data_IF_625615865959
#
_entry.id   IF_625615865959
#
_cell.length_a   1.000
_cell.length_b   1.000
_cell.length_c   1.000
_cell.angle_alpha   90.00
_cell.angle_beta   90.00
_cell.angle_gamma   90.00
#
_symmetry.space_group_name_H-M   'P 1'
#
loop_
_entity.id
_entity.type
_entity.pdbx_description
1 polymer ?
#
# COMPACT_ATOMS: atom_id res chain seq x y z
N UNK A 1 1.63 -11.37 -16.17
CA UNK A 1 1.44 -9.52 -16.07
C UNK A 1 1.32 -8.89 -17.09
N UNK A 2 0.89 -7.86 -17.19
CA UNK A 2 0.44 -6.94 -17.84
C UNK A 2 2.07 -6.11 -18.44
N UNK A 3 2.09 -5.60 -19.88
CA UNK A 3 3.46 -4.68 -19.72
C UNK A 3 3.43 -3.31 -18.85
N UNK A 4 2.24 -2.49 -18.84
CA UNK A 4 2.22 -1.43 -17.90
C UNK A 4 2.63 -1.88 -16.38
N UNK A 5 1.99 -2.77 -15.74
CA UNK A 5 2.62 -3.06 -14.37
C UNK A 5 3.87 -3.04 -14.76
N UNK A 6 4.97 -4.12 -15.25
CA UNK A 6 5.88 -4.24 -15.13
C UNK A 6 7.04 -2.38 -15.33
N UNK A 7 6.47 -1.65 -16.24
CA UNK A 7 7.01 -0.39 -15.83
C UNK A 7 6.81 0.38 -14.83
N UNK A 8 5.94 0.25 -13.73
CA UNK A 8 5.94 0.61 -12.66
C UNK A 8 6.68 -0.07 -11.61
N UNK A 9 6.85 -1.67 -11.68
CA UNK A 9 7.60 -2.14 -11.00
C UNK A 9 8.98 -1.93 -10.79
N UNK A 10 9.62 -1.91 -12.11
CA UNK A 10 11.28 -2.02 -12.15
C UNK A 10 11.48 -1.08 -12.04
N UNK A 11 11.17 0.06 -11.67
CA UNK A 11 11.71 1.55 -11.15
C UNK A 11 11.43 1.52 -9.70
N UNK A 12 10.33 0.70 -9.00
CA UNK A 12 10.62 0.64 -7.79
C UNK A 12 11.23 -0.32 -7.17
N UNK A 13 11.41 -1.57 -7.87
CA UNK A 13 12.61 -2.54 -7.60
C UNK A 13 14.10 -1.87 -7.09
N UNK A 14 14.26 -1.38 -8.36
CA UNK A 14 15.60 -0.33 -8.29
C UNK A 14 15.68 0.39 -7.21
N UNK A 15 14.97 1.43 -7.06
CA UNK A 15 14.56 2.48 -5.65
C UNK A 15 14.86 1.80 -4.41
N UNK A 16 13.95 0.21 -4.21
CA UNK A 16 14.08 -0.36 -3.06
C UNK A 16 15.74 -0.70 -2.64
N UNK A 17 16.49 -1.19 -4.15
CA UNK A 17 17.72 -1.83 -3.84
C UNK A 17 18.49 -0.28 -3.40
N UNK A 18 18.28 0.67 -3.96
CA UNK A 18 19.00 2.06 -3.52
C UNK A 18 19.01 2.46 -2.35
N UNK A 19 17.79 2.27 -1.73
CA UNK A 19 17.31 2.82 -0.08
C UNK A 19 18.58 1.61 0.56
N UNK A 20 18.07 0.44 0.28
CA UNK A 20 19.13 -0.51 0.97
C UNK A 20 20.50 -0.50 0.88
N UNK A 21 20.96 0.10 -0.11
CA UNK A 21 22.61 0.07 0.17
C UNK A 21 22.45 1.38 0.93
N UNK A 22 22.14 2.62 0.93
CA UNK A 22 21.93 3.65 1.17
C UNK A 22 22.44 3.51 2.77
N UNK A 23 20.96 2.25 3.08
CA UNK A 23 21.16 1.87 4.58
C UNK A 23 22.23 0.91 5.04
N UNK A 24 23.01 0.79 4.14
CA UNK A 24 24.28 -0.71 4.51
C UNK A 24 25.26 -0.09 4.59
N UNK A 25 25.77 1.25 3.91
CA UNK A 25 26.44 2.18 3.76
C UNK A 25 26.89 3.08 4.86
N UNK A 26 25.84 2.99 6.19
CA UNK A 26 26.10 3.34 7.41
C UNK A 26 27.50 3.49 8.23
N UNK A 27 28.27 4.51 8.36
CA UNK A 27 29.44 4.99 9.09
C UNK A 27 29.24 3.90 10.19
N UNK A 28 30.29 2.80 10.77
CA UNK A 28 30.40 2.19 11.75
C UNK A 28 30.83 3.11 13.05
N UNK A 29 30.26 2.57 14.44
CA UNK A 29 30.49 2.81 15.37
C UNK A 29 32.26 2.62 15.43
N UNK A 30 32.93 2.77 16.42
CA UNK A 30 34.29 2.84 16.98
C UNK A 30 34.16 0.69 17.14
N UNK A 31 32.70 0.28 17.97
CA UNK A 31 32.66 -1.28 18.24
C UNK A 31 32.15 -1.68 17.08
N UNK A 32 32.01 -1.05 15.91
CA UNK A 32 31.64 -1.97 14.65
C UNK A 32 30.25 -2.04 14.46
N UNK A 33 29.56 -1.60 15.51
CA UNK A 33 27.83 -1.08 15.02
C UNK A 33 27.44 -0.39 14.46
N UNK A 34 26.30 -0.39 12.85
CA UNK A 34 25.77 0.61 12.62
C UNK A 34 25.18 1.64 13.27
N UNK A 35 26.05 2.84 13.31
CA UNK A 35 25.50 4.20 13.95
C UNK A 35 24.35 4.66 14.34
N UNK A 36 23.94 4.61 15.39
CA UNK A 36 22.29 5.06 15.48
C UNK A 36 21.66 6.35 15.03
N UNK A 37 21.64 6.33 13.85
CA UNK A 37 21.25 7.69 13.60
C UNK A 37 19.79 7.42 12.61
N UNK A 38 18.73 8.41 12.70
CA UNK A 38 17.59 8.60 11.16
C UNK A 38 18.13 8.20 10.25
N UNK A 39 17.75 6.88 9.61
CA UNK A 39 18.08 6.68 8.01
C UNK A 39 17.09 7.78 7.66
N UNK A 40 17.92 8.63 6.63
CA UNK A 40 17.29 9.73 5.98
C UNK A 40 16.71 8.87 4.96
N UNK A 41 15.51 8.58 4.24
CA UNK A 41 14.92 8.39 3.28
C UNK A 41 15.77 9.25 2.71
N UNK A 42 15.78 8.58 1.08
CA UNK A 42 15.93 9.37 -0.38
C UNK A 42 14.39 10.00 -0.45
N UNK A 43 14.85 10.88 -1.16
CA UNK A 43 13.71 12.19 -1.26
C UNK A 43 12.82 11.85 -1.90
N UNK A 44 12.92 10.96 -2.99
CA UNK A 44 11.98 10.05 -3.61
C UNK A 44 11.02 9.04 -3.08
N UNK A 45 11.60 8.73 -2.05
CA UNK A 45 10.90 7.66 -0.75
C UNK A 45 9.87 8.60 0.36
N UNK A 46 10.56 9.50 0.47
CA UNK A 46 9.74 10.24 1.15
C UNK A 46 8.35 11.16 0.92
N UNK A 47 8.27 11.40 -0.76
CA UNK A 47 7.89 11.70 -1.55
C UNK A 47 6.83 10.80 -2.19
N UNK A 48 6.91 9.74 -2.40
CA UNK A 48 6.21 8.26 -2.32
C UNK A 48 5.17 8.06 -1.17
N UNK A 49 5.89 8.00 0.12
CA UNK A 49 5.11 8.29 1.27
C UNK A 49 3.97 8.90 1.58
N UNK A 50 4.37 10.38 1.61
CA UNK A 50 3.26 11.43 1.23
C UNK A 50 2.21 11.54 0.41
N UNK A 51 2.28 10.79 -1.35
CA UNK A 51 1.40 10.56 -2.04
C UNK A 51 0.51 9.77 -1.61
N UNK A 52 0.93 8.49 -1.11
CA UNK A 52 0.48 7.02 -0.45
C UNK A 52 -0.17 7.46 0.65
N UNK A 53 0.09 8.46 1.59
CA UNK A 53 -0.99 8.86 2.90
C UNK A 53 -2.14 9.95 2.30
N UNK A 54 -1.77 10.63 1.15
CA UNK A 54 -2.61 11.36 0.68
C UNK A 54 -3.99 10.30 -0.12
N UNK A 55 -3.40 9.25 -0.74
CA UNK A 55 -4.53 8.41 -1.11
C UNK A 55 -5.60 7.84 -0.05
N UNK A 56 -4.47 7.32 1.07
CA UNK A 56 -5.30 6.32 2.13
C UNK A 56 -6.21 6.95 2.77
N UNK A 57 -5.76 9.16 2.81
CA UNK A 57 -6.60 10.26 3.68
C UNK A 57 -7.80 10.27 2.41
N UNK A 58 -7.62 10.29 1.56
CA UNK A 58 -8.74 10.48 0.26
C UNK A 58 -9.65 9.45 0.19
N UNK A 59 -8.90 7.62 0.18
CA UNK A 59 -10.41 7.02 0.62
C UNK A 59 -10.86 6.92 1.40
N UNK A 60 -10.09 7.18 2.78
CA UNK A 60 -10.81 7.09 4.12
C UNK A 60 -12.15 8.16 3.92
N UNK A 61 -11.66 9.09 3.58
CA UNK A 61 -12.82 10.48 3.74
C UNK A 61 -14.11 10.08 2.80
N UNK A 62 -13.41 9.39 1.31
CA UNK A 62 -14.51 8.86 0.69
C UNK A 62 -15.32 7.84 0.79
N UNK A 63 -15.20 7.11 2.04
CA UNK A 63 -15.33 5.46 2.27
C UNK A 63 -16.67 6.14 3.49
N UNK A 64 -15.67 7.03 4.24
CA UNK A 64 -16.67 7.20 5.92
C UNK A 64 -18.04 8.39 5.50
N UNK A 65 -18.09 8.32 4.34
CA UNK A 65 -19.42 8.84 3.80
C UNK A 65 -20.50 8.38 3.67
N UNK A 66 -19.97 7.18 3.15
CA UNK A 66 -21.04 6.24 3.01
C UNK A 66 -22.07 5.64 4.28
N UNK A 67 -23.40 5.45 4.48
CA UNK A 67 -24.05 5.44 5.47
C UNK A 67 -23.85 3.56 5.95
N UNK A 68 -23.57 2.80 5.19
CA UNK A 68 -23.50 1.68 5.66
C UNK A 68 -21.96 1.38 5.88
N UNK A 69 -20.97 2.23 5.65
CA UNK A 69 -19.71 2.17 6.24
C UNK A 69 -19.64 2.44 7.58
N UNK A 70 -19.18 1.24 8.70
CA UNK A 70 -19.44 1.46 10.18
C UNK A 70 -18.00 2.22 10.30
N UNK A 71 -16.59 1.70 9.65
CA UNK A 71 -15.20 2.53 10.26
C UNK A 71 -14.70 2.56 9.04
N UNK A 72 -13.52 3.27 8.58
CA UNK A 72 -12.26 2.88 8.09
C UNK A 72 -11.29 3.30 8.57
N UNK A 73 -10.37 3.22 8.72
CA UNK A 73 -9.30 3.03 9.28
C UNK A 73 -7.86 2.75 8.73
N UNK A 74 -6.88 3.19 9.91
CA UNK A 74 -5.36 2.82 8.86
C UNK A 74 -4.89 1.57 9.52
N UNK A 75 -4.74 0.45 8.96
CA UNK A 75 -4.26 -1.13 9.11
C UNK A 75 -3.07 -1.09 9.50
N UNK A 76 -2.38 -1.95 9.14
CA UNK A 76 -0.70 -1.93 9.58
C UNK A 76 -0.14 -1.84 8.81
N UNK A 77 1.13 -0.98 8.84
CA UNK A 77 2.00 -0.27 7.67
C UNK A 77 0.91 1.11 6.92
N UNK A 78 0.96 0.30 5.67
CA UNK A 78 0.01 0.79 4.71
C UNK A 78 -0.90 0.60 4.11
N UNK A 79 -2.21 0.26 4.89
CA UNK A 79 -3.36 -0.12 4.78
C UNK A 79 -4.31 0.53 5.22
N UNK A 80 -5.45 0.25 4.46
CA UNK A 80 -7.30 0.82 5.15
C UNK A 80 -7.63 -0.22 5.34
N UNK A 81 -8.75 -0.48 6.66
CA UNK A 81 -9.37 -1.53 6.50
C UNK A 81 -10.75 -0.88 6.68
N UNK A 82 -11.58 -1.35 5.71
CA UNK A 82 -13.30 -0.65 5.59
C UNK A 82 -14.14 -1.31 6.07
N UNK A 83 -14.89 -1.36 7.17
CA UNK A 83 -15.87 -2.20 7.71
C UNK A 83 -17.17 -1.56 7.49
N UNK A 84 -18.01 -2.68 7.05
CA UNK A 84 -19.67 -2.18 7.12
C UNK A 84 -20.35 -3.33 7.94
N UNK A 85 -19.62 -4.64 8.74
CA UNK A 85 -20.67 -4.86 9.96
C UNK A 85 -20.12 -4.21 11.69
N UNK A 86 -21.09 -4.71 12.18
CA UNK A 86 -20.71 -4.34 13.91
C UNK A 86 -19.68 -5.30 14.41
N UNK A 87 -19.42 -6.53 13.72
CA UNK A 87 -18.45 -7.61 13.75
C UNK A 87 -16.87 -7.41 13.26
N UNK A 88 -15.88 -6.44 13.86
CA UNK A 88 -14.74 -5.51 13.17
C UNK A 88 -13.85 -6.64 12.47
N UNK A 89 -14.07 -7.89 12.23
CA UNK A 89 -12.78 -8.81 12.17
C UNK A 89 -13.15 -9.61 10.74
N UNK A 90 -14.41 -9.61 10.51
CA UNK A 90 -14.58 -11.04 9.39
C UNK A 90 -15.32 -10.18 8.27
N UNK A 91 -15.72 -9.21 7.91
CA UNK A 91 -16.54 -8.26 7.34
C UNK A 91 -16.13 -6.77 6.64
N UNK A 92 -14.62 -6.99 5.78
CA UNK A 92 -14.31 -5.78 5.86
C UNK A 92 -13.37 -5.91 4.34
N UNK A 93 -13.60 -4.55 3.85
CA UNK A 93 -12.25 -4.30 2.66
C UNK A 93 -10.99 -3.82 3.49
N UNK A 94 -9.74 -5.04 2.96
CA UNK A 94 -8.59 -4.11 3.62
C UNK A 94 -7.97 -3.77 2.01
N UNK A 95 -7.15 -2.08 1.86
CA UNK A 95 -6.90 -2.00 0.61
C UNK A 95 -5.33 -1.77 0.97
N UNK A 96 -4.77 -2.79 0.34
CA UNK A 96 -2.92 -2.69 0.40
C UNK A 96 -2.42 -1.46 -0.37
N UNK A 97 -1.50 -0.52 0.11
CA UNK A 97 -1.22 0.41 -0.68
C UNK A 97 0.21 -0.30 -1.13
N UNK A 98 1.01 0.28 -2.30
CA UNK A 98 2.38 0.30 -2.43
C UNK A 98 3.15 1.23 -1.61
N UNK A 99 3.88 1.05 -0.70
CA UNK A 99 5.01 2.44 -0.43
C UNK A 99 5.82 2.64 -1.69
N UNK A 100 6.12 1.71 -2.71
CA UNK A 100 7.51 2.33 -4.02
C UNK A 100 6.60 2.65 -5.04
N UNK A 101 5.40 2.15 -5.46
CA UNK A 101 4.64 2.02 -6.69
C UNK A 101 3.24 2.66 -6.54
N UNK A 102 2.59 3.72 -7.14
CA UNK A 102 0.71 3.65 -7.28
C UNK A 102 0.73 2.40 -7.53
N UNK A 103 0.91 1.49 -6.91
CA UNK A 103 -0.13 -0.05 -7.02
C UNK A 103 -1.13 0.42 -5.59
N UNK A 104 -1.88 -0.99 -5.69
CA UNK A 104 -2.90 -0.74 -4.75
C UNK A 104 -3.52 -2.46 -4.83
N UNK A 105 -3.36 -2.95 -3.87
CA UNK A 105 -5.12 -4.30 -3.85
C UNK A 105 -5.62 -4.20 -3.00
N UNK A 106 -6.66 -4.65 -3.39
CA UNK A 106 -8.28 -4.85 -2.70
C UNK A 106 -8.59 -6.72 -2.21
N UNK A 107 -8.20 -7.02 -0.66
CA UNK A 107 -8.84 -7.85 -0.21
C UNK A 107 -10.09 -7.78 0.21
N UNK A 108 -11.08 -8.89 -0.02
CA UNK A 108 -12.34 -8.50 0.66
C UNK A 108 -12.89 -9.55 1.06
N UNK A 109 -13.01 -9.33 2.81
CA UNK A 109 -13.26 -10.42 3.63
C UNK A 109 -15.60 -10.69 3.90
N UNK A 110 -15.91 -11.31 3.92
CA UNK A 110 -16.64 -11.64 3.86
C UNK A 110 -17.69 -11.31 2.93
N UNK A 111 -19.16 -10.97 2.97
CA UNK A 111 -19.72 -10.38 1.60
C UNK A 111 -20.38 -9.05 2.20
N UNK A 112 -19.56 -8.34 0.88
CA UNK A 112 -20.22 -6.60 1.06
C UNK A 112 -21.60 -6.61 0.79
N UNK A 113 -21.82 -5.43 0.68
CA UNK A 113 -23.51 -4.72 0.73
C UNK A 113 -23.09 -3.86 -0.84
N UNK A 114 -24.10 -4.50 -1.46
CA UNK A 114 -23.68 -4.12 -3.45
C UNK A 114 -22.97 -2.28 -3.23
N UNK A 115 -23.97 -1.55 -2.26
CA UNK A 115 -23.76 -0.12 -1.94
C UNK A 115 -22.42 0.09 -2.38
N UNK A 116 -21.85 -0.91 -0.68
CA UNK A 116 -20.07 -0.70 -0.09
C UNK A 116 -19.39 -1.17 -1.14
N UNK A 117 -19.67 -1.97 -2.44
CA UNK A 117 -18.85 -2.45 -2.72
C UNK A 117 -18.27 -1.38 -4.35
N UNK A 118 -19.57 -1.02 -4.84
CA UNK A 118 -19.87 0.46 -5.73
C UNK A 118 -18.88 1.57 -5.28
N UNK A 119 -19.35 1.93 -3.99
CA UNK A 119 -18.91 3.51 -3.30
C UNK A 119 -17.01 3.29 -3.52
N UNK A 120 -16.27 1.95 -3.26
CA UNK A 120 -15.09 1.67 -2.94
C UNK A 120 -14.62 1.58 -4.31
N UNK A 121 -15.22 1.31 -5.05
CA UNK A 121 -14.96 0.79 -7.09
C UNK A 121 -14.79 2.80 -7.75
N UNK A 122 -15.95 3.39 -6.72
CA UNK A 122 -16.19 4.98 -7.14
C UNK A 122 -14.90 5.37 -6.70
N UNK A 123 -13.91 5.49 -5.14
CA UNK A 123 -13.37 5.95 -4.28
C UNK A 123 -12.20 5.75 -4.91
N UNK A 124 -12.35 4.48 -5.08
CA UNK A 124 -10.68 3.82 -5.60
C UNK A 124 -10.21 4.76 -7.73
N UNK A 125 -11.60 4.81 -8.29
CA UNK A 125 -11.28 5.10 -9.79
C UNK A 125 -11.21 6.86 -9.45
N UNK A 126 -11.22 7.24 -8.61
CA UNK A 126 -10.49 8.74 -8.14
C UNK A 126 -8.94 8.82 -7.94
N UNK A 127 -8.20 8.12 -7.45
CA UNK A 127 -7.01 7.65 -7.18
C UNK A 127 -6.00 7.65 -8.41
N UNK A 128 -5.07 8.21 -8.14
CA UNK A 128 -3.85 7.57 -9.31
C UNK A 128 -3.42 6.40 -9.28
N UNK A 129 -3.71 5.17 -8.94
CA UNK A 129 -3.66 3.92 -8.35
C UNK A 129 -3.61 2.88 -9.66
N UNK A 130 -3.06 1.92 -10.12
CA UNK A 130 -3.00 0.77 -10.57
C UNK A 130 -3.54 -0.53 -9.55
N UNK A 131 -5.12 -0.85 -9.97
CA UNK A 131 -5.00 -1.88 -8.96
C UNK A 131 -4.86 -3.53 -9.36
N UNK A 132 -4.34 -4.24 -8.41
CA UNK A 132 -3.51 -5.13 -9.21
C UNK A 132 -5.19 -6.56 -8.85
N UNK A 133 -5.34 -7.18 -9.60
CA UNK A 133 -5.83 -8.20 -9.20
C UNK A 133 -5.34 -9.52 -8.86
N UNK A 134 -6.17 -10.92 -8.61
CA UNK A 134 -5.52 -11.82 -7.84
C UNK A 134 -4.57 -12.63 -8.64
N UNK A 135 -4.65 -12.63 -9.84
CA UNK A 135 -3.51 -13.20 -10.55
C UNK A 135 -2.14 -12.68 -10.86
N UNK A 136 -2.35 -11.26 -10.84
CA UNK A 136 -0.61 -10.33 -10.45
C UNK A 136 -0.01 -10.52 -9.39
N UNK A 137 -1.62 -10.65 -8.04
CA UNK A 137 -0.92 -10.55 -6.75
C UNK A 137 -0.45 -11.42 -6.63
N UNK A 138 -0.90 -12.93 -7.27
CA UNK A 138 0.12 -13.91 -7.35
C UNK A 138 1.09 -14.28 -7.74
N UNK A 139 1.33 -13.39 -8.94
CA UNK A 139 2.67 -13.71 -9.94
C UNK A 139 3.54 -12.75 -9.28
N UNK A 140 2.93 -11.63 -8.45
CA UNK A 140 4.47 -10.83 -7.45
C UNK A 140 4.32 -11.96 -6.52
N UNK A 141 3.49 -12.61 -5.65
CA UNK A 141 4.09 -13.95 -4.50
C UNK A 141 5.40 -14.73 -5.32
N UNK A 142 4.76 -15.39 -6.61
CA UNK A 142 5.72 -16.34 -6.86
C UNK A 142 6.82 -15.63 -7.29
N UNK A 143 7.37 -14.36 -7.72
CA UNK A 143 8.76 -14.10 -7.92
C UNK A 143 9.10 -13.48 -6.64
N UNK A 144 8.68 -13.34 -5.56
CA UNK A 144 9.07 -12.87 -4.41
C UNK A 144 9.29 -11.33 -4.33
N UNK A 145 8.20 -10.72 -5.07
CA UNK A 145 8.27 -9.65 -5.20
C UNK A 145 7.36 -8.65 -4.37
N UNK A 146 6.14 -9.52 -4.03
CA UNK A 146 4.98 -9.41 -3.22
C UNK A 146 5.42 -7.56 -1.80
N UNK A 147 6.26 -8.89 -0.74
CA UNK A 147 6.54 -8.19 0.24
C UNK A 147 7.62 -7.28 -0.09
N UNK A 148 8.26 -7.03 -0.85
CA UNK A 148 9.40 -6.19 -1.18
C UNK A 148 8.88 -4.72 -1.97
N UNK A 149 7.66 -4.46 -2.48
CA UNK A 149 6.33 -3.65 -2.88
C UNK A 149 5.73 -3.13 -2.13
N UNK A 150 4.89 -4.21 -0.79
CA UNK A 150 3.55 -3.90 0.14
C UNK A 150 4.66 -4.58 1.29
#
# INVERSE_FOLDING_TARGET
MRQELWQLIEPALEHVRRQHEAHDQRPLMPDGRPAAGRVSLLPETEQGLERMHGYMQSLKACMAAHPDVRDAYTGTAYSISINWSENRTSEEFVVEFSQWAPLATVYTYGSPPAAVSQQLDACLAQLPLMLLNDDEVHELYERELYFTLF
#
